data_IF_894130881968
#
_entry.id   IF_894130881968
#
_cell.length_a   1.000
_cell.length_b   1.000
_cell.length_c   1.000
_cell.angle_alpha   90.00
_cell.angle_beta   90.00
_cell.angle_gamma   90.00
#
_symmetry.space_group_name_H-M   'P 1'
#
loop_
_entity.id
_entity.type
_entity.pdbx_description
1 polymer ?
#
# COMPACT_ATOMS: atom_id res chain seq x y z
N UNK A 1 -6.51 39.54 1.28
CA UNK A 1 -5.65 39.93 2.50
C UNK A 1 -5.00 38.79 2.64
N UNK A 2 -4.43 37.64 2.26
CA UNK A 2 -4.09 36.44 3.15
C UNK A 2 -3.37 36.94 3.95
N UNK A 3 -3.51 36.18 5.70
CA UNK A 3 -3.19 36.55 7.15
C UNK A 3 -1.66 35.84 6.27
N UNK A 4 -0.46 35.85 6.67
CA UNK A 4 0.90 34.94 6.47
C UNK A 4 0.78 34.16 8.00
N UNK A 5 0.56 34.27 8.98
CA UNK A 5 0.61 33.88 10.03
C UNK A 5 -0.44 33.03 10.67
N UNK A 6 -1.07 32.25 9.71
CA UNK A 6 -2.22 31.25 10.26
C UNK A 6 -1.74 29.91 9.81
N UNK A 7 -0.25 29.60 9.19
CA UNK A 7 0.29 28.65 8.65
C UNK A 7 2.15 28.36 9.35
N UNK A 8 1.97 28.75 10.59
CA UNK A 8 3.13 27.85 11.65
C UNK A 8 2.78 26.37 12.06
N UNK A 9 2.91 25.63 10.81
CA UNK A 9 3.26 24.06 11.02
C UNK A 9 3.05 23.49 12.35
N UNK A 10 2.64 23.35 13.03
CA UNK A 10 3.59 22.41 14.28
C UNK A 10 3.73 21.17 13.79
N UNK A 11 4.87 20.72 14.25
CA UNK A 11 5.70 19.48 14.11
C UNK A 11 7.26 19.54 13.93
N UNK A 12 7.52 18.09 13.28
CA UNK A 12 9.33 17.91 13.30
C UNK A 12 10.12 18.84 12.15
N UNK A 13 9.72 19.11 11.31
CA UNK A 13 9.60 19.82 10.30
C UNK A 13 9.46 21.64 9.98
N UNK A 14 9.25 22.53 10.92
CA UNK A 14 9.28 23.86 10.76
C UNK A 14 10.20 24.09 10.36
N UNK A 15 11.36 24.14 10.01
CA UNK A 15 12.51 24.83 9.91
C UNK A 15 12.51 24.27 8.08
N UNK A 16 11.92 23.63 7.16
CA UNK A 16 12.28 23.37 6.52
C UNK A 16 11.26 23.88 4.82
N UNK A 17 10.34 25.14 5.52
CA UNK A 17 9.60 25.85 4.98
C UNK A 17 8.65 24.93 3.88
N UNK A 18 8.17 25.78 2.58
CA UNK A 18 7.02 24.72 1.61
C UNK A 18 8.29 24.43 0.54
N UNK A 19 8.40 23.05 0.83
CA UNK A 19 9.13 22.42 -0.30
C UNK A 19 8.38 22.72 -1.55
N UNK A 20 8.90 22.42 -2.79
CA UNK A 20 8.26 22.57 -3.99
C UNK A 20 7.44 21.48 -4.63
N UNK A 21 6.78 21.34 -5.36
CA UNK A 21 5.76 19.83 -5.53
C UNK A 21 6.42 19.16 -6.26
N UNK A 22 6.98 19.66 -6.98
CA UNK A 22 8.25 19.16 -8.27
C UNK A 22 9.24 18.09 -7.12
N UNK A 23 9.96 18.68 -6.30
CA UNK A 23 10.42 17.96 -5.48
C UNK A 23 9.95 16.54 -4.51
N UNK A 24 9.09 17.16 -3.98
CA UNK A 24 8.32 15.77 -3.52
C UNK A 24 7.93 14.50 -4.32
N UNK A 25 7.30 15.10 -5.57
CA UNK A 25 7.10 13.99 -6.38
C UNK A 25 8.74 13.40 -7.24
N UNK A 26 9.67 14.05 -7.11
CA UNK A 26 11.03 13.24 -7.42
C UNK A 26 10.85 12.41 -6.04
N UNK A 27 10.61 12.65 -5.14
CA UNK A 27 11.00 12.29 -3.78
C UNK A 27 10.26 10.56 -3.93
N UNK A 28 8.77 11.27 -4.19
CA UNK A 28 8.13 10.07 -4.32
C UNK A 28 8.76 8.66 -5.04
N UNK A 29 8.63 8.97 -6.43
CA UNK A 29 9.25 7.89 -7.32
C UNK A 29 10.40 7.40 -6.56
N UNK A 30 11.42 8.31 -6.43
CA UNK A 30 12.65 7.58 -5.84
C UNK A 30 12.19 6.25 -4.57
N UNK A 31 10.89 7.07 -3.28
CA UNK A 31 10.67 5.98 -2.89
C UNK A 31 10.30 5.03 -3.47
N UNK A 32 9.51 4.72 -4.12
CA UNK A 32 9.00 3.83 -4.89
C UNK A 32 10.06 2.76 -5.78
N UNK A 33 11.39 3.41 -6.05
CA UNK A 33 12.33 3.18 -6.71
C UNK A 33 13.13 2.00 -5.87
N UNK A 34 13.61 2.79 -5.11
CA UNK A 34 14.08 2.07 -3.67
C UNK A 34 13.35 0.72 -3.46
N UNK A 35 12.10 1.01 -2.88
CA UNK A 35 11.20 -0.03 -2.11
C UNK A 35 10.83 -1.48 -3.24
N UNK A 36 11.08 -1.23 -4.48
CA UNK A 36 11.04 -2.44 -5.75
C UNK A 36 12.62 -3.21 -5.46
N UNK A 37 13.55 -2.13 -4.96
CA UNK A 37 14.89 -2.72 -4.89
C UNK A 37 15.07 -3.40 -3.66
N UNK A 38 14.34 -2.87 -2.69
CA UNK A 38 14.39 -3.81 -1.22
C UNK A 38 13.56 -4.99 -1.38
N UNK A 39 12.35 -5.09 -2.31
CA UNK A 39 11.51 -6.66 -2.87
C UNK A 39 11.95 -7.61 -3.15
N UNK A 40 13.17 -6.54 -4.20
CA UNK A 40 14.01 -7.81 -4.96
C UNK A 40 15.58 -8.42 -4.10
N UNK A 41 15.67 -7.72 -2.68
CA UNK A 41 16.61 -7.65 -2.31
C UNK A 41 17.65 -7.61 -2.48
N UNK A 42 18.01 -6.30 -3.42
CA UNK A 42 18.92 -5.65 -3.72
C UNK A 42 19.37 -4.37 -2.36
N UNK A 43 21.12 -4.27 -1.95
CA UNK A 43 21.26 -3.62 -1.23
C UNK A 43 21.06 -4.10 0.21
N UNK A 44 19.71 -4.92 0.42
CA UNK A 44 19.25 -5.19 2.01
C UNK A 44 19.37 -4.07 2.96
N UNK A 45 19.25 -3.95 4.05
CA UNK A 45 19.58 -3.17 5.32
C UNK A 45 19.30 -1.85 4.98
N UNK A 46 20.28 -1.95 4.16
CA UNK A 46 21.01 -0.08 3.55
C UNK A 46 19.71 0.18 3.13
N UNK A 47 19.10 0.26 1.85
CA UNK A 47 18.07 0.09 0.82
C UNK A 47 16.80 0.31 1.41
N UNK A 48 16.29 -0.57 2.22
CA UNK A 48 15.21 -0.86 3.19
C UNK A 48 15.29 0.57 4.20
N UNK A 49 16.10 0.46 4.60
CA UNK A 49 16.35 1.73 5.80
C UNK A 49 16.42 3.20 4.78
N UNK A 50 16.80 3.19 3.86
CA UNK A 50 16.51 4.82 2.86
C UNK A 50 15.48 4.72 2.53
N UNK A 51 14.78 3.66 2.18
CA UNK A 51 13.66 3.39 1.45
C UNK A 51 12.44 4.02 2.82
N UNK A 52 12.68 3.46 4.02
CA UNK A 52 11.94 3.90 5.36
C UNK A 52 12.18 5.17 5.49
N UNK A 53 13.23 5.61 5.60
CA UNK A 53 13.69 7.05 5.93
C UNK A 53 12.90 8.66 5.36
N UNK A 54 13.06 8.04 3.88
CA UNK A 54 12.27 8.96 2.75
C UNK A 54 10.65 8.77 2.65
N UNK A 55 9.91 7.73 2.81
CA UNK A 55 8.64 7.43 3.25
C UNK A 55 8.47 8.19 4.65
N UNK A 56 8.87 7.79 5.73
CA UNK A 56 8.80 8.85 7.07
C UNK A 56 9.19 10.06 6.21
N UNK A 57 9.71 10.37 6.11
CA UNK A 57 10.00 11.88 5.55
C UNK A 57 8.92 12.65 4.74
N UNK A 58 8.36 11.60 3.82
CA UNK A 58 7.03 12.67 3.14
C UNK A 58 6.39 12.03 3.43
N UNK A 59 5.81 10.97 4.31
CA UNK A 59 4.25 11.13 5.20
C UNK A 59 4.22 12.00 6.84
N UNK A 60 5.36 12.22 6.66
CA UNK A 60 5.54 13.30 8.36
C UNK A 60 5.04 14.78 7.65
N UNK A 61 5.93 15.11 6.58
CA UNK A 61 5.50 16.34 5.62
C UNK A 61 4.39 16.47 5.25
N UNK A 62 3.67 15.47 4.77
CA UNK A 62 2.01 15.41 4.55
C UNK A 62 1.09 15.54 5.59
N UNK A 63 1.78 15.28 6.65
CA UNK A 63 1.00 15.46 7.62
C UNK A 63 0.76 16.91 8.33
N UNK A 64 2.03 17.27 8.16
CA UNK A 64 1.90 19.33 8.30
C UNK A 64 1.01 19.60 7.64
N UNK A 65 0.27 18.92 6.49
CA UNK A 65 -0.57 19.74 5.45
C UNK A 65 -1.85 18.77 5.89
N UNK A 66 -2.36 18.15 6.69
CA UNK A 66 -3.67 17.47 7.06
C UNK A 66 -4.03 16.52 5.65
N UNK A 67 -3.22 15.82 4.80
CA UNK A 67 -2.78 15.07 3.78
C UNK A 67 -2.85 13.87 4.74
N UNK A 68 -3.77 13.21 5.35
CA UNK A 68 -3.17 11.93 6.14
C UNK A 68 -3.52 10.33 5.75
N UNK A 69 -4.30 10.26 4.66
CA UNK A 69 -4.88 8.66 4.19
C UNK A 69 -4.03 8.41 3.16
N UNK A 70 -2.93 8.71 2.04
CA UNK A 70 -2.61 7.52 1.47
C UNK A 70 -0.79 7.29 1.68
N UNK A 71 -0.01 8.23 2.56
CA UNK A 71 1.24 7.13 2.57
C UNK A 71 1.71 6.62 4.22
N UNK A 72 0.80 6.99 5.21
CA UNK A 72 0.92 6.28 6.29
C UNK A 72 1.34 4.69 6.20
N UNK A 73 0.19 3.69 5.53
CA UNK A 73 0.65 2.73 5.81
C UNK A 73 1.82 1.77 4.61
N UNK A 74 1.53 2.36 3.55
CA UNK A 74 3.55 2.29 3.08
C UNK A 74 4.32 2.92 3.88
N UNK A 75 4.61 4.20 5.07
CA UNK A 75 5.59 4.28 5.75
C UNK A 75 5.74 2.66 6.92
N UNK A 76 4.47 2.62 7.42
CA UNK A 76 4.51 1.85 8.15
C UNK A 76 5.03 0.09 7.38
N UNK A 77 4.54 -0.30 6.71
CA UNK A 77 4.99 -1.23 5.40
C UNK A 77 6.73 -1.28 5.62
N UNK A 78 7.29 -0.18 5.32
CA UNK A 78 8.73 -0.01 4.71
C UNK A 78 9.51 -0.02 6.31
N UNK A 79 8.75 0.37 7.27
CA UNK A 79 9.45 -0.06 9.17
C UNK A 79 9.33 -1.22 9.36
N UNK A 80 8.64 -2.39 8.47
CA UNK A 80 8.65 -3.82 8.85
C UNK A 80 9.88 -4.12 8.11
N UNK A 81 9.58 -3.76 6.60
CA UNK A 81 10.76 -4.10 5.76
C UNK A 81 12.28 -3.95 6.38
N UNK A 82 12.58 -3.12 6.95
CA UNK A 82 13.83 -3.00 7.68
C UNK A 82 14.43 -4.01 8.81
N UNK A 83 13.60 -4.97 8.91
CA UNK A 83 13.56 -6.08 9.75
C UNK A 83 13.97 -7.27 8.62
N UNK A 84 13.04 -7.28 7.63
CA UNK A 84 13.04 -8.05 6.73
C UNK A 84 14.20 -8.56 6.36
N UNK A 85 15.13 -10.10 5.93
CA UNK A 85 16.11 -10.38 5.71
C UNK A 85 16.07 -11.02 3.59
N UNK A 86 14.74 -9.78 3.20
CA UNK A 86 14.53 -10.20 1.58
C UNK A 86 15.71 -10.64 1.00
N UNK A 87 16.95 -10.13 1.47
CA UNK A 87 18.08 -10.30 0.62
C UNK A 87 18.81 -11.67 0.26
N UNK A 88 18.48 -12.50 1.48
CA UNK A 88 18.94 -13.64 1.91
C UNK A 88 18.35 -15.13 1.35
N UNK A 89 16.65 -14.47 0.35
CA UNK A 89 15.93 -15.75 -0.50
C UNK A 89 16.01 -15.28 -1.97
N UNK A 90 15.67 -14.26 -2.54
CA UNK A 90 15.63 -13.35 -3.27
C UNK A 90 16.93 -12.14 -3.68
N UNK A 91 17.99 -12.21 -4.09
CA UNK A 91 18.70 -10.95 -4.35
C UNK A 91 19.14 -10.94 -5.98
N UNK A 92 18.80 -9.92 -6.28
CA UNK A 92 19.29 -9.73 -7.35
C UNK A 92 21.25 -9.57 -7.00
N UNK A 93 21.46 -9.36 -6.00
CA UNK A 93 22.67 -9.31 -5.40
C UNK A 93 23.64 -11.07 -5.85
N UNK A 94 22.87 -11.69 -5.47
CA UNK A 94 23.04 -13.33 -5.65
C UNK A 94 23.56 -13.51 -7.28
N UNK A 95 22.47 -12.68 -8.11
CA UNK A 95 22.24 -13.32 -9.44
C UNK A 95 23.56 -12.72 -10.07
N UNK A 96 23.90 -11.40 -9.55
CA UNK A 96 25.33 -10.62 -10.07
C UNK A 96 26.28 -11.63 -9.64
N UNK A 97 26.12 -12.01 -8.43
CA UNK A 97 27.72 -12.60 -7.83
C UNK A 97 27.46 -14.07 -8.22
N UNK A 98 26.91 -14.51 -9.72
CA UNK A 98 26.56 -15.82 -9.98
C UNK A 98 26.56 -17.01 -9.18
N UNK A 99 25.63 -16.65 -8.12
CA UNK A 99 25.53 -17.95 -6.64
C UNK A 99 24.06 -18.79 -7.18
N UNK A 100 24.26 -19.77 -6.84
CA UNK A 100 23.36 -20.82 -7.18
C UNK A 100 22.17 -20.32 -5.93
N UNK A 101 20.62 -20.19 -6.50
CA UNK A 101 19.50 -19.90 -5.44
C UNK A 101 19.51 -21.43 -4.33
N UNK A 102 19.37 -21.17 -3.04
CA UNK A 102 19.43 -21.87 -2.35
C UNK A 102 18.03 -21.96 -1.51
N UNK A 103 17.41 -20.91 -2.04
CA UNK A 103 15.81 -20.71 -1.09
C UNK A 103 16.03 -19.89 -0.06
N UNK A 104 15.03 -19.18 0.58
CA UNK A 104 14.72 -18.69 1.75
C UNK A 104 15.17 -19.63 2.86
N UNK A 105 15.74 -18.95 3.45
CA UNK A 105 16.06 -20.23 5.05
C UNK A 105 14.47 -20.72 5.39
N UNK A 106 14.19 -21.49 6.29
CA UNK A 106 13.05 -21.90 6.72
C UNK A 106 13.13 -21.44 8.15
N UNK A 107 13.21 -20.24 8.77
CA UNK A 107 13.71 -19.99 9.76
C UNK A 107 12.75 -18.75 10.32
N UNK A 108 12.15 -19.04 11.52
CA UNK A 108 11.01 -17.66 12.18
C UNK A 108 12.04 -16.43 12.03
N UNK A 109 13.06 -16.45 12.35
CA UNK A 109 14.05 -15.40 12.04
C UNK A 109 13.83 -14.14 10.73
N UNK A 110 13.79 -14.80 9.55
CA UNK A 110 13.12 -14.88 8.58
C UNK A 110 11.89 -14.08 8.18
N UNK A 111 10.99 -15.59 8.52
CA UNK A 111 9.36 -15.11 8.10
C UNK A 111 9.07 -14.19 8.95
N UNK A 112 9.33 -13.88 10.07
CA UNK A 112 8.12 -13.08 10.87
C UNK A 112 7.93 -11.50 10.39
N UNK A 113 8.58 -10.13 10.05
CA UNK A 113 8.55 -9.98 9.44
C UNK A 113 7.52 -9.74 8.00
N UNK A 114 8.12 -10.71 7.24
CA UNK A 114 6.74 -10.72 6.41
C UNK A 114 5.46 -10.89 6.94
N UNK A 115 5.30 -12.02 7.53
CA UNK A 115 4.14 -12.44 8.21
C UNK A 115 3.42 -11.18 9.07
N UNK A 116 4.49 -10.53 9.73
CA UNK A 116 4.34 -9.10 10.19
C UNK A 116 3.33 -8.02 9.31
N UNK A 117 3.98 -7.93 7.71
CA UNK A 117 3.73 -6.58 6.66
C UNK A 117 2.24 -7.92 6.31
N UNK A 118 2.29 -8.67 6.50
CA UNK A 118 0.75 -9.68 5.68
C UNK A 118 -0.43 -9.01 6.88
N UNK A 119 -0.38 -9.37 8.02
CA UNK A 119 -1.11 -9.52 9.32
C UNK A 119 -1.30 -7.63 9.03
N UNK A 120 -0.08 -6.78 8.97
CA UNK A 120 -0.45 -5.02 9.36
C UNK A 120 -1.67 -5.01 7.87
N UNK A 121 -1.45 -5.53 6.76
CA UNK A 121 -2.02 -5.38 5.32
C UNK A 121 -3.43 -5.82 5.45
N UNK A 122 -3.83 -7.13 6.24
CA UNK A 122 -4.93 -7.35 6.18
C UNK A 122 -5.56 -6.58 7.49
N UNK A 123 -5.36 -6.17 8.78
CA UNK A 123 -5.45 -5.31 9.45
C UNK A 123 -5.74 -3.82 9.14
N UNK A 124 -5.07 -3.46 8.07
CA UNK A 124 -5.72 -2.20 7.54
C UNK A 124 -6.64 -1.93 6.65
N UNK A 125 -6.88 -3.01 6.06
CA UNK A 125 -7.97 -3.04 5.26
C UNK A 125 -9.39 -3.42 6.34
N UNK A 126 -9.12 -4.53 6.91
CA UNK A 126 -10.04 -4.83 8.29
C UNK A 126 -10.57 -3.72 8.47
N UNK A 127 -9.60 -2.58 9.56
CA UNK A 127 -10.16 -1.77 10.37
C UNK A 127 -10.13 -0.38 9.24
N UNK A 128 -10.09 -0.49 8.15
CA UNK A 128 -11.04 0.44 7.51
C UNK A 128 -12.18 0.30 6.81
N UNK A 129 -12.49 -0.70 6.54
CA UNK A 129 -14.12 -1.67 7.10
C UNK A 129 -15.09 -1.07 8.23
N UNK A 130 -14.50 -1.24 9.22
CA UNK A 130 -15.16 -1.62 10.61
C UNK A 130 -15.25 0.08 10.90
N UNK A 131 -14.29 0.86 10.38
CA UNK A 131 -14.43 2.56 10.69
C UNK A 131 -15.55 2.85 9.51
N UNK A 132 -15.33 2.52 8.77
CA UNK A 132 -16.90 2.51 7.79
C UNK A 132 -17.83 2.48 8.12
N UNK A 133 -18.12 1.12 8.67
CA UNK A 133 -19.10 0.69 9.79
C UNK A 133 -19.55 1.39 10.73
N UNK A 134 -18.68 1.74 11.64
CA UNK A 134 -18.75 2.48 12.70
C UNK A 134 -19.57 3.86 12.54
N UNK A 135 -18.91 4.57 11.61
CA UNK A 135 -19.36 6.00 11.57
C UNK A 135 -20.50 5.72 10.42
N UNK A 136 -20.60 5.17 9.20
CA UNK A 136 -21.78 5.50 8.66
C UNK A 136 -22.86 4.25 8.62
N UNK A 137 -22.56 2.85 8.97
CA UNK A 137 -23.13 1.54 8.94
C UNK A 137 -22.93 1.29 7.25
N UNK A 138 -24.37 0.75 7.23
CA UNK A 138 -24.26 0.22 5.47
C UNK A 138 -24.49 1.46 5.31
N UNK A 139 -25.16 2.77 5.13
CA UNK A 139 -25.71 3.55 4.72
C UNK A 139 -23.95 4.32 4.07
N UNK A 140 -23.24 3.66 4.19
CA UNK A 140 -21.81 3.63 3.92
C UNK A 140 -21.78 3.39 1.97
N UNK A 141 -22.87 2.21 1.96
CA UNK A 141 -22.88 1.91 0.60
C UNK A 141 -24.04 2.41 -0.31
N UNK A 142 -25.07 2.61 0.54
CA UNK A 142 -26.65 2.97 -0.28
C UNK A 142 -26.59 4.51 0.13
N UNK A 143 -25.53 5.55 0.16
CA UNK A 143 -25.44 6.65 0.56
C UNK A 143 -24.40 7.64 -0.79
N UNK A 144 -24.66 8.58 -1.05
CA UNK A 144 -23.93 9.37 -2.15
C UNK A 144 -22.75 9.52 -1.92
N UNK A 145 -22.30 8.48 -0.82
CA UNK A 145 -20.63 8.93 -0.31
C UNK A 145 -19.75 8.25 -1.46
N UNK A 146 -20.00 7.09 -2.57
CA UNK A 146 -19.11 6.83 -3.47
C UNK A 146 -19.14 7.93 -4.52
N UNK A 147 -20.21 8.41 -4.99
CA UNK A 147 -21.03 9.44 -5.80
C UNK A 147 -19.74 10.88 -5.92
N UNK A 148 -19.87 10.88 -4.50
CA UNK A 148 -19.49 12.36 -4.11
C UNK A 148 -17.88 11.86 -4.40
N UNK A 149 -17.19 10.47 -3.94
CA UNK A 149 -15.86 10.48 -4.00
C UNK A 149 -15.24 10.23 -5.37
N UNK A 150 -16.38 9.73 -5.80
CA UNK A 150 -15.96 9.32 -7.87
C UNK A 150 -15.64 11.23 -8.08
N UNK A 151 -16.67 12.05 -7.87
CA UNK A 151 -16.47 13.35 -8.11
C UNK A 151 -15.22 14.24 -7.84
N UNK A 152 -14.88 14.07 -6.66
CA UNK A 152 -13.40 14.40 -5.80
C UNK A 152 -12.28 13.59 -6.53
N UNK A 153 -12.59 12.90 -7.08
CA UNK A 153 -11.30 12.44 -7.57
C UNK A 153 -10.40 13.03 -8.64
N UNK A 154 -9.13 13.02 -8.48
CA UNK A 154 -7.84 14.08 -9.01
C UNK A 154 -8.41 14.06 -10.90
N UNK A 155 -8.33 12.92 -11.22
CA UNK A 155 -8.46 13.33 -13.08
C UNK A 155 -9.98 13.27 -13.12
N UNK A 156 -10.70 13.15 -14.41
CA UNK A 156 -11.62 12.95 -14.62
C UNK A 156 -11.53 11.68 -15.98
N UNK A 157 -12.12 10.38 -15.67
CA UNK A 157 -11.87 9.45 -16.73
C UNK A 157 -13.15 9.05 -16.87
N UNK A 158 -12.82 7.96 -18.59
CA UNK A 158 -14.36 7.41 -18.83
C UNK A 158 -15.36 6.72 -18.29
N UNK A 159 -14.03 5.88 -17.21
CA UNK A 159 -15.43 5.03 -16.67
C UNK A 159 -15.79 5.55 -15.71
N UNK A 160 -15.40 6.62 -14.92
CA UNK A 160 -15.98 7.23 -13.54
C UNK A 160 -17.34 8.83 -14.43
N UNK A 161 -17.30 8.96 -15.69
CA UNK A 161 -18.11 9.24 -16.43
C UNK A 161 -18.99 8.46 -16.66
N UNK A 162 -18.88 7.30 -17.29
CA UNK A 162 -19.75 6.30 -17.14
C UNK A 162 -20.38 5.76 -16.03
N UNK A 163 -19.95 5.43 -15.09
CA UNK A 163 -20.62 5.31 -13.83
C UNK A 163 -21.75 5.90 -13.56
N UNK A 164 -21.34 7.70 -13.09
CA UNK A 164 -21.81 8.41 -12.95
C UNK A 164 -23.20 8.43 -13.90
N UNK A 165 -23.48 8.24 -15.03
CA UNK A 165 -24.30 8.43 -16.02
C UNK A 165 -25.27 7.14 -15.86
N UNK A 166 -24.57 6.36 -16.00
CA UNK A 166 -25.56 4.90 -16.25
C UNK A 166 -26.31 3.97 -15.28
N UNK A 167 -25.86 4.08 -14.26
CA UNK A 167 -26.71 3.37 -12.90
C UNK A 167 -26.20 3.03 -11.43
N UNK A 168 -26.65 3.64 -10.98
CA UNK A 168 -26.54 3.58 -9.08
C UNK A 168 -26.57 2.15 -8.84
N UNK A 169 -26.88 0.97 -9.47
CA UNK A 169 -26.81 0.07 -9.28
C UNK A 169 -25.26 -0.74 -9.03
N UNK A 170 -24.78 -0.06 -10.34
CA UNK A 170 -23.22 -0.80 -10.32
C UNK A 170 -22.43 -0.22 -9.11
N UNK A 171 -22.16 1.28 -8.77
CA UNK A 171 -21.78 2.13 -7.67
C UNK A 171 -22.13 1.35 -6.56
N UNK A 172 -23.57 0.86 -5.84
CA UNK A 172 -23.65 0.08 -4.75
C UNK A 172 -23.11 -1.13 -4.75
N UNK A 173 -23.16 -1.71 -5.59
CA UNK A 173 -22.25 -3.11 -6.03
C UNK A 173 -20.76 -3.46 -5.60
N UNK A 174 -20.44 -2.23 -6.16
CA UNK A 174 -18.57 -1.94 -6.03
C UNK A 174 -18.49 -1.42 -4.48
N UNK A 175 -19.02 -0.79 -4.05
CA UNK A 175 -19.02 -0.29 -2.66
C UNK A 175 -19.22 -1.59 -1.81
N UNK A 176 -20.40 -2.45 -2.20
CA UNK A 176 -20.65 -3.35 -1.39
C UNK A 176 -18.96 -4.53 -1.18
N UNK A 177 -18.87 -4.69 -2.60
CA UNK A 177 -17.53 -5.86 -2.72
C UNK A 177 -16.53 -5.20 -2.30
N UNK A 178 -16.49 -4.14 -2.22
CA UNK A 178 -15.02 -3.08 -1.57
C UNK A 178 -14.76 -3.35 -0.15
N UNK A 179 -16.33 -3.17 0.62
CA UNK A 179 -16.36 -3.24 2.05
C UNK A 179 -16.47 -4.94 2.57
N UNK A 180 -16.69 -5.71 1.50
CA UNK A 180 -16.82 -7.11 1.77
C UNK A 180 -15.03 -7.76 1.99
N UNK A 181 -14.66 -7.43 0.65
CA UNK A 181 -13.08 -7.45 0.64
C UNK A 181 -12.71 -6.47 1.87
N UNK A 182 -12.92 -5.44 2.08
CA UNK A 182 -11.89 -5.31 4.09
C UNK A 182 -12.13 -6.08 4.66
N UNK A 183 -13.57 -6.67 4.88
CA UNK A 183 -14.21 -7.27 6.33
C UNK A 183 -13.65 -8.66 5.87
N UNK A 184 -13.33 -8.99 4.89
CA UNK A 184 -12.62 -10.71 4.97
C UNK A 184 -11.15 -10.68 4.36
N UNK A 185 -10.29 -9.53 4.99
CA UNK A 185 -8.97 -9.28 4.34
C UNK A 185 -8.49 -10.12 5.60
N UNK A 186 -8.98 -10.31 6.91
CA UNK A 186 -7.80 -11.01 7.67
C UNK A 186 -7.87 -12.66 7.45
N UNK A 187 -9.32 -13.04 6.54
CA UNK A 187 -8.94 -14.30 6.33
C UNK A 187 -7.59 -14.65 5.18
N UNK A 188 -7.01 -14.24 5.00
CA UNK A 188 -6.08 -14.30 3.83
C UNK A 188 -4.67 -14.58 4.61
N UNK A 189 -4.74 -14.49 5.93
CA UNK A 189 -4.05 -15.07 7.08
C UNK A 189 -3.97 -16.66 7.09
N UNK A 190 -5.23 -16.46 6.78
CA UNK A 190 -5.30 -18.48 7.56
C UNK A 190 -4.30 -19.15 6.21
N UNK A 191 -4.71 -19.23 5.36
CA UNK A 191 -4.01 -20.17 4.32
C UNK A 191 -3.24 -19.40 2.98
N UNK A 192 -2.61 -20.06 2.46
CA UNK A 192 -1.38 -19.15 1.33
C UNK A 192 -2.58 -19.18 0.06
N UNK A 193 -3.49 -20.05 -0.25
CA UNK A 193 -4.44 -19.34 -1.50
C UNK A 193 -5.24 -18.62 -1.12
N UNK A 194 -5.95 -18.03 -0.38
CA UNK A 194 -6.90 -17.22 0.18
C UNK A 194 -5.99 -15.76 0.43
N UNK A 195 -4.43 -16.18 1.02
CA UNK A 195 -3.67 -14.78 0.68
C UNK A 195 -3.22 -14.18 -1.13
N UNK A 196 -3.29 -14.94 -1.63
CA UNK A 196 -2.86 -15.08 -3.40
C UNK A 196 -4.64 -14.65 -3.46
N UNK A 197 -5.43 -15.12 -3.18
CA UNK A 197 -6.70 -14.56 -3.62
C UNK A 197 -6.96 -13.06 -3.21
N UNK A 198 -6.30 -12.93 -2.42
CA UNK A 198 -6.80 -11.45 -1.36
C UNK A 198 -5.67 -10.54 -2.05
N UNK A 199 -4.43 -11.15 -2.53
CA UNK A 199 -3.27 -9.81 -3.43
C UNK A 199 -4.37 -9.58 -5.06
N UNK A 200 -4.55 -10.69 -5.11
CA UNK A 200 -5.51 -10.44 -7.14
C UNK A 200 -6.90 -9.56 -6.57
N UNK A 201 -7.20 -9.53 -5.72
CA UNK A 201 -8.57 -8.65 -5.18
C UNK A 201 -7.96 -7.57 -4.91
N UNK A 202 -7.38 -6.99 -4.34
CA UNK A 202 -6.44 -6.09 -4.28
C UNK A 202 -5.95 -5.28 -5.13
N UNK A 203 -5.00 -5.83 -6.22
CA UNK A 203 -4.74 -5.60 -7.23
C UNK A 203 -5.56 -5.23 -8.21
N UNK A 204 -7.01 -5.69 -8.60
CA UNK A 204 -8.26 -5.34 -9.23
C UNK A 204 -8.59 -4.21 -8.38
N UNK A 205 -8.81 -4.09 -7.50
CA UNK A 205 -9.67 -3.35 -6.89
C UNK A 205 -8.56 -1.82 -6.66
N UNK A 206 -7.40 -2.11 -6.64
CA UNK A 206 -6.28 -0.10 -7.24
C UNK A 206 -5.91 0.19 -8.27
N UNK A 207 -6.65 -1.23 -9.56
CA UNK A 207 -6.75 -0.81 -11.05
C UNK A 207 -8.27 -0.34 -10.91
N UNK A 208 -8.84 -0.40 -10.43
CA UNK A 208 -10.59 0.42 -10.54
C UNK A 208 -10.34 1.50 -10.36
N UNK A 209 -9.95 1.88 -8.73
CA UNK A 209 -9.56 3.01 -8.15
C UNK A 209 -8.53 3.87 -9.38
N UNK A 210 -7.67 3.35 -9.80
CA UNK A 210 -7.18 4.77 -10.80
C UNK A 210 -7.92 4.94 -12.06
N UNK A 211 -8.49 3.77 -12.97
CA UNK A 211 -9.19 3.79 -13.85
C UNK A 211 -10.64 5.01 -13.33
N UNK A 212 -11.13 4.64 -11.88
CA UNK A 212 -12.44 6.01 -11.69
C UNK A 212 -11.84 7.31 -11.11
N UNK A 213 -10.53 6.81 -9.84
CA UNK A 213 -10.48 8.48 -9.25
C UNK A 213 -9.04 9.36 -10.47
N UNK A 214 -8.45 8.47 -11.64
CA UNK A 214 -7.65 9.28 -12.03
C UNK A 214 -6.35 9.39 -11.18
N UNK A 215 -5.95 9.19 -9.63
CA UNK A 215 -4.57 9.20 -9.53
C UNK A 215 -4.92 8.56 -8.03
N UNK A 216 -3.83 7.32 -7.88
CA UNK A 216 -3.30 6.60 -6.49
C UNK A 216 -2.15 5.75 -6.66
N UNK A 217 -0.84 6.66 -6.66
CA UNK A 217 0.12 5.90 -7.36
C UNK A 217 0.45 5.30 -6.40
N UNK A 218 0.39 5.71 -4.68
CA UNK A 218 0.79 5.01 -3.48
C UNK A 218 0.04 3.61 -3.22
N UNK A 219 -0.59 3.47 -3.89
CA UNK A 219 -1.14 1.75 -3.81
C UNK A 219 -1.35 1.03 -4.36
N UNK A 220 -0.51 1.13 -5.11
CA UNK A 220 -0.27 -0.22 -6.31
C UNK A 220 0.90 -0.86 -5.42
N UNK A 221 1.55 0.09 -4.01
CA UNK A 221 2.86 -0.62 -3.65
C UNK A 221 2.14 -1.95 -2.66
N UNK A 222 0.91 -1.67 -2.77
CA UNK A 222 0.18 -2.94 -1.53
C UNK A 222 0.46 -4.38 -2.59
N UNK A 223 -0.59 -4.33 -3.49
CA UNK A 223 -0.43 -5.50 -4.08
C UNK A 223 0.70 -5.98 -4.78
N UNK A 224 1.52 -5.25 -4.94
CA UNK A 224 2.70 -5.66 -5.20
C UNK A 224 4.06 -6.17 -3.50
N UNK A 225 3.59 -5.45 -2.52
CA UNK A 225 4.25 -6.02 -1.50
C UNK A 225 3.69 -7.33 -1.51
N UNK A 226 2.53 -7.79 -0.95
CA UNK A 226 1.77 -9.13 -1.41
C UNK A 226 2.17 -9.99 -2.28
N UNK A 227 2.30 -9.54 -3.45
CA UNK A 227 2.70 -10.56 -4.71
C UNK A 227 3.86 -11.17 -4.42
N UNK A 228 5.01 -10.06 -4.08
CA UNK A 228 6.53 -10.11 -3.57
C UNK A 228 6.84 -11.19 -2.29
N UNK A 229 5.82 -10.94 -1.39
CA UNK A 229 5.89 -11.60 -0.16
C UNK A 229 5.28 -13.07 0.29
N UNK A 230 4.27 -13.42 -0.92
CA UNK A 230 3.47 -14.54 -0.92
C UNK A 230 5.25 -15.89 -1.33
N UNK A 231 5.65 -15.78 -2.32
CA UNK A 231 6.76 -16.82 -2.48
C UNK A 231 7.38 -16.69 -1.57
N UNK A 232 8.02 -16.02 -0.90
CA UNK A 232 9.20 -15.71 0.42
C UNK A 232 8.23 -16.13 1.40
N UNK A 233 7.00 -16.09 1.78
CA UNK A 233 6.28 -17.01 2.94
C UNK A 233 5.69 -18.15 2.94
N UNK A 234 5.57 -18.51 1.65
CA UNK A 234 4.68 -20.10 1.20
C UNK A 234 5.09 -20.66 0.39
N UNK A 235 6.92 -21.00 0.00
CA UNK A 235 7.49 -21.59 -0.95
C UNK A 235 6.74 -22.75 -1.77
N UNK A 236 6.50 -24.03 -0.12
CA UNK A 236 6.03 -25.20 -0.56
C UNK A 236 4.76 -25.15 -1.52
N UNK A 237 4.14 -24.18 -1.39
CA UNK A 237 2.41 -24.23 -2.81
C UNK A 237 3.06 -24.19 -4.44
N UNK A 238 4.79 -24.00 -4.52
CA UNK A 238 5.60 -24.00 -5.41
C UNK A 238 6.23 -25.18 -5.55
N UNK A 239 5.54 -25.90 -5.16
CA UNK A 239 6.04 -27.42 -5.81
C UNK A 239 7.18 -28.11 -5.29
N UNK A 240 8.57 -26.98 -4.40
CA UNK A 240 9.41 -27.11 -3.85
C UNK A 240 9.82 -29.01 -3.16
N UNK A 241 10.12 -29.99 -3.61
CA UNK A 241 10.37 -30.89 -2.28
C UNK A 241 11.51 -30.53 -1.72
N UNK A 242 11.49 -30.57 -0.32
CA UNK A 242 12.46 -30.33 0.43
C UNK A 242 13.43 -31.57 0.43
#
# INVERSE_FOLDING_TARGET
MFQPKLWQAPGLWPFLGVVEPNFLSLLHKVTIGLLGLTLIGFGGRVISSLTFTLSFFMTSYSFHFNQFHSLAPLTFSCLILIFSKTNAAWSADRLLKRKTWSGPPPSFSYLWPLRLLQSYIAFAYFTSAITKLNISGWKWVWSDNIPMILLHGYVPTTLRSYLLSHSWFWIQLGATLVLLMELIAPAMLLTPMLRLIFALEILLFQSLVILTLGSHEAFLTYPLLMLLTIPLTDWKMWGRKT
#
